data_IF_117304443241
#
_entry.id   IF_117304443241
#
_cell.length_a   1.000
_cell.length_b   1.000
_cell.length_c   1.000
_cell.angle_alpha   90.00
_cell.angle_beta   90.00
_cell.angle_gamma   90.00
#
_symmetry.space_group_name_H-M   'P 1'
#
loop_
_entity.id
_entity.type
_entity.pdbx_description
1 polymer ?
#
# COMPACT_ATOMS: atom_id res chain seq x y z
N UNK A 1 14.94 5.68 -15.95
CA UNK A 1 16.31 6.53 -15.32
C UNK A 1 17.33 5.76 -14.68
N UNK A 2 18.20 6.11 -15.36
CA UNK A 2 19.54 5.68 -14.96
C UNK A 2 20.28 5.75 -13.44
N UNK A 3 19.25 6.60 -12.71
CA UNK A 3 19.60 7.33 -11.35
C UNK A 3 18.36 7.11 -10.47
N UNK A 4 17.49 6.05 -10.53
CA UNK A 4 16.67 5.77 -9.72
C UNK A 4 16.82 5.13 -8.79
N UNK A 5 16.88 5.32 -7.19
CA UNK A 5 17.01 4.58 -6.62
C UNK A 5 15.79 3.24 -5.76
N UNK A 6 16.57 2.32 -6.22
CA UNK A 6 15.99 0.87 -5.95
C UNK A 6 16.27 0.55 -4.64
N UNK A 7 15.37 -0.01 -3.57
CA UNK A 7 15.16 -0.41 -2.79
C UNK A 7 14.59 -2.21 -2.29
N UNK A 8 15.34 -2.97 -2.98
CA UNK A 8 14.88 -4.85 -2.59
C UNK A 8 14.33 -4.73 -1.34
N UNK A 9 13.37 -5.54 -1.66
CA UNK A 9 12.20 -6.05 -0.63
C UNK A 9 12.68 -7.47 -0.03
N UNK A 10 12.45 -8.44 0.83
CA UNK A 10 13.06 -9.92 1.10
C UNK A 10 11.46 -10.24 0.44
N UNK A 11 11.73 -11.50 0.05
CA UNK A 11 10.77 -12.41 -0.92
C UNK A 11 10.54 -14.36 -0.28
N UNK A 12 11.69 -14.82 0.09
CA UNK A 12 11.57 -15.74 0.67
C UNK A 12 11.51 -15.86 2.02
N UNK A 13 12.56 -15.42 3.08
CA UNK A 13 12.99 -15.50 4.29
C UNK A 13 11.51 -14.99 5.29
N UNK A 14 10.65 -14.02 4.33
CA UNK A 14 9.68 -13.81 5.11
C UNK A 14 8.42 -14.15 5.17
N UNK A 15 7.95 -15.63 5.13
CA UNK A 15 6.64 -15.99 4.63
C UNK A 15 6.48 -16.87 5.69
N UNK A 16 7.69 -16.75 6.85
CA UNK A 16 7.51 -17.31 8.05
C UNK A 16 7.01 -16.18 8.97
N UNK A 17 7.52 -14.98 8.93
CA UNK A 17 7.62 -13.75 9.92
C UNK A 17 6.13 -14.31 10.90
N UNK A 18 4.89 -14.35 10.64
CA UNK A 18 3.85 -14.65 11.54
C UNK A 18 3.73 -16.29 11.87
N UNK A 19 3.51 -16.72 12.90
CA UNK A 19 3.00 -17.95 13.35
C UNK A 19 1.39 -17.91 13.77
N UNK A 20 0.73 -16.46 13.34
CA UNK A 20 -0.51 -16.43 13.52
C UNK A 20 -1.33 -17.29 12.50
N UNK A 21 -2.31 -18.12 12.45
CA UNK A 21 -3.78 -18.75 11.96
C UNK A 21 -4.21 -17.53 11.55
N UNK A 22 -4.97 -17.73 10.51
CA UNK A 22 -6.13 -17.10 9.69
C UNK A 22 -7.23 -16.67 10.57
N UNK A 23 -7.79 -18.00 11.11
CA UNK A 23 -8.50 -17.69 12.19
C UNK A 23 -8.28 -16.41 13.12
N UNK A 24 -6.93 -16.87 13.98
CA UNK A 24 -6.46 -16.10 15.24
C UNK A 24 -6.36 -13.93 14.65
N UNK A 25 -6.14 -14.12 13.15
CA UNK A 25 -6.02 -12.77 12.43
C UNK A 25 -7.21 -12.07 12.43
N UNK A 26 -8.37 -13.08 11.66
CA UNK A 26 -9.28 -12.77 11.34
C UNK A 26 -10.02 -11.41 12.47
N UNK A 27 -10.22 -12.55 13.82
CA UNK A 27 -10.66 -12.73 15.11
C UNK A 27 -10.10 -11.40 15.72
N UNK A 28 -9.12 -11.32 15.79
CA UNK A 28 -8.32 -10.32 16.57
C UNK A 28 -8.33 -8.89 15.69
N UNK A 29 -8.24 -8.48 14.36
CA UNK A 29 -7.79 -7.59 13.67
C UNK A 29 -9.03 -6.62 14.16
N UNK A 30 -8.31 -5.41 14.53
CA UNK A 30 -9.43 -3.99 14.51
C UNK A 30 -9.13 -2.76 13.88
N UNK A 31 -9.27 -2.12 13.14
CA UNK A 31 -8.92 -0.52 13.13
C UNK A 31 -8.08 0.05 14.34
N UNK A 32 -7.14 -0.09 14.22
CA UNK A 32 -6.53 0.41 14.65
C UNK A 32 -6.13 2.25 14.57
N UNK A 33 -6.19 3.49 15.48
CA UNK A 33 -5.99 4.86 15.49
C UNK A 33 -5.08 5.00 16.36
N UNK A 34 -4.55 4.78 17.54
CA UNK A 34 -3.59 5.06 17.82
C UNK A 34 -2.04 4.25 18.23
N UNK A 35 -0.54 4.56 17.76
CA UNK A 35 0.11 4.00 17.51
C UNK A 35 1.50 3.80 18.50
N UNK A 36 1.98 2.96 18.70
CA UNK A 36 2.87 3.13 19.90
C UNK A 36 4.39 3.29 18.64
N UNK A 37 5.12 4.47 19.38
CA UNK A 37 6.38 4.56 18.26
C UNK A 37 7.44 3.54 18.70
N UNK A 38 7.22 2.50 17.41
CA UNK A 38 7.95 1.39 17.28
C UNK A 38 8.03 1.46 15.38
N UNK A 39 9.46 1.99 15.22
CA UNK A 39 9.71 1.36 13.64
C UNK A 39 8.87 -0.07 13.07
N UNK A 40 8.54 -0.11 12.29
CA UNK A 40 8.74 -1.40 11.45
C UNK A 40 10.17 -1.75 11.03
N UNK A 41 10.64 -2.68 11.27
CA UNK A 41 11.57 -3.33 10.35
C UNK A 41 11.67 -4.07 8.84
N UNK A 42 12.42 -4.04 8.10
CA UNK A 42 12.46 -4.20 6.68
C UNK A 42 11.91 -5.86 6.75
N UNK A 43 11.96 -6.97 7.44
CA UNK A 43 11.43 -8.21 6.75
C UNK A 43 9.92 -8.03 7.40
N UNK A 44 9.44 -6.79 8.21
CA UNK A 44 7.94 -6.59 8.35
C UNK A 44 7.05 -5.83 7.32
N UNK A 45 8.19 -4.34 6.82
CA UNK A 45 7.63 -3.56 5.75
C UNK A 45 7.70 -5.27 4.29
N UNK A 46 8.42 -6.24 3.85
CA UNK A 46 8.95 -6.39 2.95
C UNK A 46 7.50 -7.36 3.10
N UNK A 47 7.19 -8.41 4.44
CA UNK A 47 5.94 -9.13 4.66
C UNK A 47 5.02 -8.33 3.87
N UNK A 48 4.78 -7.38 4.75
CA UNK A 48 3.06 -6.45 4.26
C UNK A 48 3.07 -6.44 2.56
N UNK A 49 4.23 -6.02 1.91
CA UNK A 49 4.19 -5.82 0.37
C UNK A 49 3.82 -7.36 -0.16
N UNK A 50 4.23 -8.21 0.55
CA UNK A 50 3.95 -9.35 0.06
C UNK A 50 3.28 -10.02 0.04
N UNK A 51 2.42 -9.92 1.20
CA UNK A 51 0.98 -10.29 1.25
C UNK A 51 -0.12 -9.66 0.46
N UNK A 52 0.39 -7.68 0.47
CA UNK A 52 -0.99 -6.85 -0.24
C UNK A 52 -0.43 -6.90 -1.38
N UNK A 53 0.87 -6.72 -2.32
CA UNK A 53 0.77 -6.66 -3.52
C UNK A 53 1.67 -7.34 -4.47
N UNK A 54 1.94 -8.42 -3.99
CA UNK A 54 2.51 -9.09 -5.00
C UNK A 54 2.81 -10.07 -5.87
N UNK A 55 3.35 -9.57 -7.37
CA UNK A 55 2.73 -10.37 -8.63
C UNK A 55 3.21 -11.97 -8.25
N UNK A 56 1.99 -13.08 -8.45
CA UNK A 56 2.10 -14.21 -8.70
C UNK A 56 2.81 -14.57 -9.78
N UNK A 57 1.94 -14.09 -10.98
CA UNK A 57 2.38 -14.58 -12.45
C UNK A 57 2.03 -12.87 -13.39
N UNK A 58 2.67 -13.21 -14.26
CA UNK A 58 2.43 -11.95 -15.23
C UNK A 58 3.00 -12.97 -16.89
N UNK A 59 1.63 -13.04 -17.70
CA UNK A 59 1.71 -13.47 -19.06
C UNK A 59 0.60 -12.66 -19.95
N UNK A 60 1.39 -12.43 -21.31
CA UNK A 60 0.74 -11.90 -22.26
C UNK A 60 0.03 -10.61 -21.72
N UNK A 61 0.49 -9.72 -21.02
CA UNK A 61 0.27 -8.48 -20.74
C UNK A 61 -0.58 -8.72 -19.35
N UNK A 62 -1.44 -10.12 -18.50
CA UNK A 62 -2.22 -10.12 -17.78
C UNK A 62 -1.38 -10.49 -16.49
N UNK A 63 -1.92 -9.71 -15.14
CA UNK A 63 -1.12 -9.83 -13.89
C UNK A 63 -2.20 -10.55 -12.94
N UNK A 64 -1.54 -11.40 -12.26
CA UNK A 64 -1.87 -11.93 -11.14
C UNK A 64 -1.67 -11.81 -9.79
N UNK A 65 -2.27 -10.61 -8.85
CA UNK A 65 -2.36 -10.36 -7.47
C UNK A 65 -1.92 -10.80 -6.74
N UNK A 66 -1.73 -10.67 -5.00
CA UNK A 66 -1.76 -10.93 -4.44
C UNK A 66 -3.52 -11.01 -3.73
N UNK A 67 -4.28 -10.02 -4.41
CA UNK A 67 -5.29 -9.67 -4.25
C UNK A 67 -6.29 -9.72 -5.37
N UNK A 68 -7.61 -10.50 -5.47
CA UNK A 68 -8.94 -10.74 -6.70
C UNK A 68 -8.80 -9.12 -7.38
N UNK A 69 -8.54 -9.50 -8.97
CA UNK A 69 -8.73 -8.24 -9.61
C UNK A 69 -9.55 -8.36 -11.17
N UNK A 70 -10.85 -8.02 -11.26
CA UNK A 70 -11.47 -8.60 -12.03
C UNK A 70 -11.21 -8.56 -13.38
N UNK A 71 -10.98 -9.85 -14.03
CA UNK A 71 -10.56 -10.10 -15.20
C UNK A 71 -8.43 -9.75 -14.97
N UNK A 72 -8.57 -9.88 -14.10
CA UNK A 72 -6.70 -10.05 -14.14
C UNK A 72 -6.81 -8.34 -14.40
N UNK A 73 -7.08 -7.33 -14.70
CA UNK A 73 -6.66 -5.85 -15.57
C UNK A 73 -6.29 -5.38 -14.27
N UNK A 74 -5.58 -5.64 -13.05
CA UNK A 74 -4.63 -5.05 -12.38
C UNK A 74 -4.37 -3.47 -12.32
N UNK A 75 -5.81 -2.79 -11.92
CA UNK A 75 -6.32 -1.25 -12.00
C UNK A 75 -5.49 -0.57 -11.31
N UNK A 76 -4.64 -1.04 -10.03
CA UNK A 76 -4.08 -0.60 -8.72
C UNK A 76 -2.39 0.00 -8.88
N UNK A 77 -2.12 0.79 -8.68
CA UNK A 77 -0.70 1.17 -8.02
C UNK A 77 -0.31 1.42 -6.90
N UNK A 78 0.66 0.55 -6.26
CA UNK A 78 1.18 0.63 -4.53
C UNK A 78 1.96 1.79 -4.69
N UNK A 79 1.74 2.91 -3.43
CA UNK A 79 2.63 4.01 -3.35
C UNK A 79 2.80 3.47 -1.63
N UNK A 80 3.80 3.52 -0.68
CA UNK A 80 4.09 3.76 0.37
C UNK A 80 4.86 5.39 0.69
N UNK A 81 4.21 5.97 1.79
CA UNK A 81 5.05 6.38 2.27
C UNK A 81 5.62 6.16 3.65
N UNK A 82 6.84 6.36 3.66
CA UNK A 82 7.22 5.66 4.74
C UNK A 82 7.47 6.78 5.64
N UNK A 83 7.78 6.61 7.41
CA UNK A 83 7.67 7.33 7.97
C UNK A 83 8.81 7.11 9.07
N UNK A 84 8.59 5.27 9.40
CA UNK A 84 9.30 4.54 10.48
C UNK A 84 9.90 3.39 10.02
N UNK A 85 10.59 2.78 9.66
CA UNK A 85 11.38 2.26 9.09
C UNK A 85 12.61 1.59 9.41
N UNK A 86 13.16 1.07 10.47
CA UNK A 86 14.81 0.72 10.75
C UNK A 86 15.09 0.65 9.26
N UNK A 87 16.38 0.88 8.92
CA UNK A 87 17.27 1.13 7.88
C UNK A 87 16.63 1.40 6.62
N UNK A 88 15.50 2.08 6.43
CA UNK A 88 14.90 2.75 5.33
C UNK A 88 14.77 4.26 5.54
N UNK A 89 15.02 4.80 4.65
CA UNK A 89 15.22 6.22 4.40
C UNK A 89 13.78 6.68 4.53
N UNK A 90 13.53 7.76 5.24
CA UNK A 90 12.13 8.50 5.25
C UNK A 90 11.21 9.20 3.78
N UNK A 91 10.49 8.70 3.18
CA UNK A 91 10.26 9.28 1.84
C UNK A 91 9.00 8.77 1.68
N UNK A 92 8.71 8.73 0.38
CA UNK A 92 7.62 8.14 -0.74
C UNK A 92 8.39 7.30 -1.89
N UNK A 93 7.71 6.29 -1.67
CA UNK A 93 8.29 5.28 -2.94
C UNK A 93 6.79 5.01 -3.03
N UNK A 94 7.40 3.98 -4.32
CA UNK A 94 6.41 3.41 -5.55
C UNK A 94 6.97 1.82 -5.42
N UNK A 95 5.79 0.96 -5.16
CA UNK A 95 6.31 -0.77 -5.18
C UNK A 95 5.63 -1.16 -6.63
N UNK A 96 7.01 -1.50 -7.37
CA UNK A 96 7.55 -2.27 -8.64
C UNK A 96 6.81 -3.59 -8.74
N UNK A 97 5.67 -4.22 -9.01
CA UNK A 97 5.30 -5.42 -8.64
C UNK A 97 6.10 -6.46 -9.61
N UNK A 98 6.74 -5.85 -10.66
CA UNK A 98 7.84 -7.04 -11.29
C UNK A 98 8.95 -7.77 -10.70
N UNK A 99 10.09 -6.56 -10.13
CA UNK A 99 11.01 -7.29 -9.51
C UNK A 99 10.26 -7.53 -7.85
N UNK A 100 9.40 -6.97 -7.72
CA UNK A 100 9.12 -6.87 -6.00
C UNK A 100 9.94 -5.99 -5.34
N UNK A 101 9.89 -4.97 -5.57
CA UNK A 101 11.12 -3.78 -4.60
C UNK A 101 10.24 -2.40 -4.94
N UNK A 102 10.94 -1.28 -4.07
CA UNK A 102 10.34 -0.22 -3.86
C UNK A 102 10.97 1.03 -5.01
N UNK A 103 10.40 1.68 -5.20
CA UNK A 103 11.03 3.01 -6.06
C UNK A 103 11.16 3.72 -5.09
N UNK A 104 12.02 4.55 -5.02
CA UNK A 104 12.20 5.48 -4.18
C UNK A 104 11.74 7.10 -5.39
N UNK A 105 10.68 7.77 -4.27
CA UNK A 105 10.15 9.18 -5.57
C UNK A 105 11.27 10.15 -4.92
N UNK A 106 10.81 10.27 -3.80
CA UNK A 106 11.27 11.88 -2.69
C UNK A 106 11.25 11.61 -1.30
N UNK A 107 11.83 12.45 -0.99
CA UNK A 107 11.86 13.41 0.35
C UNK A 107 12.27 14.43 0.44
N UNK A 108 11.15 15.63 1.39
CA UNK A 108 11.56 16.66 1.16
C UNK A 108 11.23 17.14 3.07
N UNK A 109 11.64 18.00 3.72
CA UNK A 109 11.27 18.25 4.96
C UNK A 109 10.05 18.66 5.87
N UNK A 110 8.82 18.55 4.71
CA UNK A 110 7.39 19.03 4.49
C UNK A 110 7.02 17.78 4.46
N UNK A 111 7.32 16.48 3.71
CA UNK A 111 6.26 15.70 3.26
C UNK A 111 5.40 15.06 4.60
N UNK A 112 5.80 14.64 5.77
CA UNK A 112 5.30 14.10 6.75
C UNK A 112 4.03 15.61 6.98
N UNK A 113 4.35 16.49 7.24
CA UNK A 113 2.86 17.62 7.27
C UNK A 113 1.98 17.42 6.06
N UNK A 114 2.10 17.75 4.64
CA UNK A 114 1.62 17.17 3.32
C UNK A 114 1.22 16.35 3.14
N UNK A 115 1.69 15.06 4.11
CA UNK A 115 0.85 13.52 4.00
C UNK A 115 -0.03 13.53 5.19
N UNK A 116 0.28 14.21 6.63
CA UNK A 116 -0.77 14.14 7.79
C UNK A 116 -2.21 15.27 7.24
N UNK A 117 -2.16 16.19 6.58
CA UNK A 117 -2.78 17.36 6.02
C UNK A 117 -4.19 16.24 4.70
N UNK A 118 -3.06 15.61 4.12
CA UNK A 118 -3.62 14.77 2.82
C UNK A 118 -4.54 14.30 3.67
N UNK A 119 -4.14 13.62 4.74
CA UNK A 119 -4.84 12.67 5.69
C UNK A 119 -5.45 13.09 6.61
N UNK A 120 -5.99 14.80 6.45
CA UNK A 120 -6.67 15.31 7.10
C UNK A 120 -6.43 14.53 8.84
N UNK A 121 -5.07 15.12 9.33
CA UNK A 121 -4.87 14.85 10.18
C UNK A 121 -4.80 12.77 11.08
N UNK A 122 -5.17 12.38 9.78
CA UNK A 122 -5.32 10.96 10.58
C UNK A 122 -3.83 10.26 10.33
N UNK A 123 -2.91 10.87 10.00
CA UNK A 123 -1.25 9.74 10.14
C UNK A 123 -0.83 9.06 11.40
N UNK A 124 -1.48 10.36 12.73
CA UNK A 124 -1.34 9.84 14.08
C UNK A 124 -0.21 9.14 14.32
N UNK A 125 1.21 9.38 14.12
CA UNK A 125 2.36 9.23 14.23
C UNK A 125 2.42 7.69 13.59
N UNK A 126 2.15 7.05 12.62
CA UNK A 126 1.58 5.78 12.16
C UNK A 126 3.43 5.54 11.22
N UNK A 127 3.51 4.46 11.26
CA UNK A 127 5.03 3.66 10.88
C UNK A 127 5.03 3.93 9.06
N UNK A 128 3.69 3.73 8.44
CA UNK A 128 3.50 3.59 6.84
C UNK A 128 2.47 4.07 6.48
N UNK A 129 2.15 4.88 5.29
CA UNK A 129 1.23 4.92 4.96
C UNK A 129 1.00 3.99 3.60
N UNK A 130 0.05 3.09 2.89
CA UNK A 130 0.41 2.92 2.00
C UNK A 130 -1.03 3.33 1.24
N UNK A 131 -0.88 3.95 -0.09
CA UNK A 131 -1.68 4.14 -0.78
C UNK A 131 -1.92 3.10 -2.45
N UNK A 132 -3.29 3.38 -2.63
CA UNK A 132 -3.86 2.63 -4.13
C UNK A 132 -4.12 3.80 -5.14
N UNK A 133 -3.47 3.55 -5.83
CA UNK A 133 -3.93 4.87 -6.81
C UNK A 133 -4.59 4.17 -7.87
N UNK A 134 -6.08 4.71 -8.72
CA UNK A 134 -6.41 3.60 -9.88
C UNK A 134 -5.53 4.36 -11.08
N UNK A 135 -5.50 3.38 -12.22
CA UNK A 135 -5.73 3.80 -13.59
C UNK A 135 -6.86 3.52 -13.73
N UNK A 136 -7.73 3.52 -14.15
CA UNK A 136 -9.23 3.39 -14.94
C UNK A 136 -9.24 2.57 -16.42
N UNK A 137 -8.25 3.32 -17.01
CA UNK A 137 -8.13 3.29 -18.27
C UNK A 137 -7.76 1.47 -18.29
N UNK A 138 -7.11 0.65 -17.18
CA UNK A 138 -6.88 -0.30 -17.39
C UNK A 138 -7.68 -1.66 -17.23
N UNK A 139 -9.05 -1.01 -16.79
CA UNK A 139 -10.41 -1.73 -16.41
C UNK A 139 -11.54 -1.03 -17.71
N UNK A 140 -11.48 -0.45 -18.15
CA UNK A 140 -12.60 0.62 -18.61
C UNK A 140 -12.55 -0.61 -20.01
N UNK A 141 -11.37 -0.66 -20.41
CA UNK A 141 -11.37 -1.19 -21.89
C UNK A 141 -11.66 -2.47 -21.70
N UNK A 142 -12.15 -2.72 -20.76
CA UNK A 142 -12.89 -4.27 -20.51
C UNK A 142 -14.44 -4.17 -20.17
N UNK A 143 -14.59 -3.74 -19.24
CA UNK A 143 -15.69 -3.35 -18.93
C UNK A 143 -16.99 -1.76 -18.71
N UNK A 144 -15.81 -1.16 -19.72
CA UNK A 144 -16.61 0.04 -19.77
C UNK A 144 -17.15 1.33 -18.45
N UNK A 145 -18.02 1.70 -18.11
CA UNK A 145 -18.90 2.14 -17.14
C UNK A 145 -18.71 1.42 -16.10
N UNK A 146 -18.89 -0.49 -15.96
CA UNK A 146 -18.69 -0.96 -14.57
C UNK A 146 -17.10 -0.79 -13.98
N UNK A 147 -16.42 -0.59 -14.43
CA UNK A 147 -14.82 -0.07 -14.54
C UNK A 147 -14.94 0.31 -12.81
N UNK A 148 -15.64 1.63 -12.58
CA UNK A 148 -15.20 2.02 -11.54
C UNK A 148 -15.57 1.15 -9.89
N UNK A 149 -17.23 0.60 -10.19
CA UNK A 149 -17.36 -0.78 -9.25
C UNK A 149 -15.99 -1.53 -8.99
N UNK A 150 -15.29 -1.98 -10.32
CA UNK A 150 -14.71 -3.64 -10.18
C UNK A 150 -13.20 -2.39 -9.01
N UNK A 151 -12.97 -1.69 -9.58
CA UNK A 151 -11.44 -0.69 -8.89
C UNK A 151 -11.95 -0.65 -7.69
N UNK A 152 -13.11 -0.33 -7.38
CA UNK A 152 -13.26 -0.17 -6.03
C UNK A 152 -13.43 -0.99 -4.92
N UNK A 153 -13.62 -2.26 -5.71
CA UNK A 153 -13.83 -3.23 -4.91
C UNK A 153 -12.30 -3.79 -5.44
N UNK A 154 -11.68 -4.22 -5.79
CA UNK A 154 -9.87 -4.56 -5.87
C UNK A 154 -9.16 -3.55 -4.58
N UNK A 155 -9.52 -2.35 -4.57
CA UNK A 155 -8.87 -1.62 -3.78
C UNK A 155 -8.99 -2.19 -2.10
N UNK A 156 -10.44 -2.58 -1.81
CA UNK A 156 -11.34 -3.07 -0.85
C UNK A 156 -10.11 -4.07 -0.71
N UNK A 157 -9.82 -5.17 -1.46
CA UNK A 157 -9.22 -6.45 -1.58
C UNK A 157 -7.76 -5.92 -0.59
N UNK A 158 -6.93 -5.11 -1.49
CA UNK A 158 -5.98 -4.72 -1.32
C UNK A 158 -5.69 -4.29 -0.05
N UNK A 159 -6.28 -3.72 0.44
CA UNK A 159 -6.78 -2.54 1.47
C UNK A 159 -7.00 -3.72 2.78
N UNK A 160 -7.61 -4.66 2.79
CA UNK A 160 -8.00 -6.09 3.47
C UNK A 160 -6.75 -6.71 3.88
N UNK A 161 -5.99 -6.98 2.74
CA UNK A 161 -4.62 -8.01 2.69
C UNK A 161 -4.04 -7.11 4.05
N UNK A 162 -3.96 -5.69 3.79
CA UNK A 162 -2.81 -5.42 4.33
C UNK A 162 -3.27 -4.83 6.23
N UNK A 163 -4.89 -5.19 6.00
CA UNK A 163 -5.19 -4.96 7.44
C UNK A 163 -4.74 -6.26 8.60
N UNK A 164 -4.76 -7.58 7.46
CA UNK A 164 -4.74 -9.25 7.90
C UNK A 164 -3.25 -9.18 8.12
N UNK A 165 -2.62 -8.73 7.04
CA UNK A 165 -0.76 -9.06 6.98
C UNK A 165 -0.22 -7.85 8.61
N UNK A 166 -0.83 -7.12 8.56
CA UNK A 166 -0.35 -6.08 9.50
C UNK A 166 -0.58 -6.91 11.45
N UNK A 167 -2.04 -7.26 11.20
CA UNK A 167 -2.17 -7.90 12.34
C UNK A 167 -1.70 -9.70 13.01
N UNK A 168 -1.49 -10.09 11.70
CA UNK A 168 0.08 -10.86 12.08
C UNK A 168 0.96 -11.06 12.32
N UNK A 169 1.29 -9.70 12.49
CA UNK A 169 2.76 -9.11 13.05
C UNK A 169 2.81 -8.31 13.89
N UNK A 170 1.56 -8.28 14.74
CA UNK A 170 1.30 -7.87 16.22
C UNK A 170 1.70 -5.99 15.99
N UNK A 171 1.31 -5.54 14.50
CA UNK A 171 1.18 -4.04 14.03
C UNK A 171 -0.42 -3.91 13.74
N UNK A 172 -0.81 -2.48 13.60
CA UNK A 172 -2.42 -2.35 13.03
C UNK A 172 -2.67 -1.77 11.71
N UNK A 173 -3.04 -1.96 11.56
CA UNK A 173 -3.88 -0.71 10.27
C UNK A 173 -5.22 -0.58 10.29
N UNK A 174 -5.50 0.60 9.81
CA UNK A 174 -6.98 1.64 9.43
C UNK A 174 -6.59 2.07 8.06
N UNK A 175 -7.95 1.55 7.33
CA UNK A 175 -8.16 2.07 6.23
C UNK A 175 -8.93 3.63 6.45
N UNK A 176 -8.81 4.44 5.54
CA UNK A 176 -9.19 6.04 6.09
C UNK A 176 -9.68 6.05 4.55
N UNK A 177 -11.29 6.33 4.11
CA UNK A 177 -11.59 7.11 2.93
C UNK A 177 -11.57 8.94 3.10
N UNK A 178 -11.81 9.23 4.26
CA UNK A 178 -12.26 10.59 4.40
C UNK A 178 -11.19 11.17 4.60
N UNK A 179 -10.29 11.39 2.76
CA UNK A 179 -9.03 11.85 3.04
C UNK A 179 -9.40 13.34 1.98
N UNK A 180 -8.24 14.19 1.26
CA UNK A 180 -8.57 15.20 0.50
C UNK A 180 -7.92 14.44 -0.59
N UNK A 181 -8.58 14.21 -1.95
CA UNK A 181 -8.09 13.80 -2.75
C UNK A 181 -6.77 14.40 -3.61
N UNK A 182 -7.15 15.89 -3.55
CA UNK A 182 -6.16 17.18 -4.78
C UNK A 182 -5.16 16.59 -3.51
N UNK A 183 -4.88 16.63 -2.31
CA UNK A 183 -3.64 17.07 -1.77
C UNK A 183 -2.97 15.28 -1.91
N UNK A 184 -3.89 14.01 -1.52
CA UNK A 184 -3.51 12.93 -1.49
C UNK A 184 -2.62 12.76 -3.19
N UNK A 185 -3.33 13.27 -4.32
CA UNK A 185 -2.37 13.09 -5.48
C UNK A 185 -1.17 13.79 -5.88
N UNK A 186 -1.38 15.75 -5.16
CA UNK A 186 -0.49 16.28 -5.06
C UNK A 186 0.47 15.61 -4.55
N UNK A 187 0.88 15.01 -3.38
CA UNK A 187 1.86 13.97 -2.44
C UNK A 187 2.52 13.12 -3.41
N UNK A 188 1.26 12.05 -3.98
CA UNK A 188 1.96 11.50 -4.37
C UNK A 188 2.58 11.94 -6.11
N UNK A 189 2.33 13.27 -6.67
CA UNK A 189 2.87 13.34 -8.02
C UNK A 189 2.00 13.05 -9.02
N UNK A 190 0.66 12.43 -8.77
CA UNK A 190 -0.25 12.12 -9.52
C UNK A 190 -1.24 13.12 -10.66
N UNK A 191 -1.41 13.18 -11.52
CA UNK A 191 -2.41 13.91 -12.22
C UNK A 191 -3.82 13.96 -11.76
N UNK A 192 -4.45 13.18 -11.18
CA UNK A 192 -5.83 12.66 -10.61
C UNK A 192 -7.14 12.79 -11.71
N UNK A 193 -6.62 12.52 -12.51
CA UNK A 193 -7.57 12.13 -13.53
C UNK A 193 -6.79 10.72 -14.68
N UNK A 194 -5.80 10.55 -15.01
CA UNK A 194 -5.88 8.94 -15.76
C UNK A 194 -4.86 8.14 -14.46
N UNK A 195 -4.42 8.97 -13.55
CA UNK A 195 -4.25 8.47 -11.98
C UNK A 195 -4.19 9.10 -10.82
N UNK A 196 -4.75 8.37 -10.01
CA UNK A 196 -5.78 9.17 -8.66
C UNK A 196 -5.36 8.33 -7.82
N UNK A 197 -5.55 8.53 -6.55
CA UNK A 197 -5.60 8.16 -5.39
C UNK A 197 -7.15 7.37 -5.59
N UNK A 198 -7.81 6.33 -4.57
CA UNK A 198 -8.69 5.51 -4.52
C UNK A 198 -9.08 4.83 -3.04
N UNK A 199 -7.89 4.58 -2.27
CA UNK A 199 -7.79 4.27 -1.26
C UNK A 199 -6.47 4.05 -0.31
N UNK A 200 -6.37 4.17 0.91
CA UNK A 200 -5.38 4.57 1.61
C UNK A 200 -5.54 3.71 3.17
N UNK A 201 -4.39 3.39 4.02
CA UNK A 201 -4.58 2.69 4.62
C UNK A 201 -3.10 3.23 5.84
N UNK A 202 -3.06 3.38 7.04
CA UNK A 202 -1.84 3.68 7.98
C UNK A 202 -2.02 2.64 8.65
N UNK A 203 -0.26 2.49 8.58
CA UNK A 203 0.17 0.95 9.77
C UNK A 203 1.01 1.63 10.49
N UNK A 204 0.83 0.85 12.10
CA UNK A 204 1.48 1.11 12.81
C UNK A 204 1.50 0.37 14.18
N UNK A 205 2.69 0.54 15.36
CA UNK A 205 2.91 -0.56 16.54
C UNK A 205 1.31 -0.54 16.87
N UNK A 206 0.94 -1.77 17.50
CA UNK A 206 -0.09 -1.86 18.70
C UNK A 206 0.34 -1.14 19.86
#
# INVERSE_FOLDING_TARGET
DENATIVELKKEEIKNISKKTLHEVIESRRSLRKYQDVPLSMDQLSYLFYETSRLFKYTKGISFRAYPSGGATASLETYVYINKVKGLEKGLYRYLPIPGDLLFIYNSEHLENEVNDALKNQLRGGAAVFFWTAIPRRTEFKYSFTAHKMIAMEAGHACQNLALASEAIDFGAVAISAYDQTLCDKVLKVDGEEEFVIYLSVVGKK
#
